data_IF_864533122983
#
_entry.id   IF_864533122983
#
_cell.length_a   1.000
_cell.length_b   1.000
_cell.length_c   1.000
_cell.angle_alpha   90.00
_cell.angle_beta   90.00
_cell.angle_gamma   90.00
#
_symmetry.space_group_name_H-M   'P 1'
#
loop_
_entity.id
_entity.type
_entity.pdbx_description
1 polymer ?
#
# COMPACT_ATOMS: atom_id res chain seq x y z
N UNK A 1 33.66 -38.94 16.55
CA UNK A 1 34.27 -37.87 16.49
C UNK A 1 35.05 -38.06 15.27
N UNK A 2 35.64 -37.22 14.23
CA UNK A 2 34.62 -36.04 13.44
C UNK A 2 35.82 -35.64 12.31
N UNK A 3 34.71 -36.56 11.23
CA UNK A 3 35.04 -36.10 10.12
C UNK A 3 34.50 -34.30 9.84
N UNK A 4 36.21 -33.64 9.08
CA UNK A 4 35.98 -32.42 8.41
C UNK A 4 37.54 -31.99 7.93
N UNK A 5 37.62 -32.46 6.58
CA UNK A 5 38.73 -31.45 5.56
C UNK A 5 38.33 -32.11 4.42
N UNK A 6 37.67 -31.54 3.99
CA UNK A 6 37.41 -31.73 2.35
C UNK A 6 36.46 -30.07 1.16
N UNK A 7 36.81 -29.24 1.03
CA UNK A 7 36.03 -28.02 0.37
C UNK A 7 36.75 -27.08 0.32
N UNK A 8 38.39 -26.40 -0.54
CA UNK A 8 38.79 -25.71 -1.04
C UNK A 8 38.50 -25.44 -2.49
N UNK A 9 36.91 -24.26 -2.40
CA UNK A 9 36.77 -24.27 -3.52
C UNK A 9 37.24 -23.36 -4.89
N UNK A 10 38.13 -23.68 -5.64
CA UNK A 10 38.89 -22.72 -6.51
C UNK A 10 37.83 -21.70 -7.17
N UNK A 11 37.83 -20.33 -7.34
CA UNK A 11 37.15 -19.54 -7.66
C UNK A 11 37.47 -19.81 -9.30
N UNK A 12 36.50 -19.70 -10.09
CA UNK A 12 36.26 -19.52 -11.83
C UNK A 12 36.39 -17.99 -12.08
N UNK A 13 37.22 -17.37 -12.96
CA UNK A 13 36.92 -16.40 -13.36
C UNK A 13 35.87 -16.36 -14.45
N UNK A 14 34.79 -15.81 -14.63
CA UNK A 14 33.86 -15.47 -15.71
C UNK A 14 34.71 -14.60 -16.59
N UNK A 15 34.85 -14.77 -18.04
CA UNK A 15 35.34 -13.81 -18.85
C UNK A 15 34.19 -12.52 -19.46
N UNK A 16 34.94 -11.67 -19.30
CA UNK A 16 34.66 -10.41 -19.75
C UNK A 16 33.99 -10.36 -21.13
N UNK A 17 32.78 -10.55 -21.66
CA UNK A 17 32.11 -10.14 -22.87
C UNK A 17 31.81 -8.76 -22.96
N UNK A 18 32.51 -7.84 -24.49
CA UNK A 18 32.49 -7.35 -24.73
C UNK A 18 30.96 -6.74 -25.11
N UNK A 19 29.63 -6.08 -24.70
CA UNK A 19 28.34 -5.94 -25.14
C UNK A 19 28.74 -4.47 -25.57
N UNK A 20 28.59 -4.82 -26.68
CA UNK A 20 28.94 -3.74 -27.76
C UNK A 20 27.27 -3.10 -27.31
N UNK A 21 27.34 -1.50 -26.96
CA UNK A 21 25.76 -1.15 -26.56
C UNK A 21 25.45 0.12 -28.01
N UNK A 22 25.18 -0.76 -29.10
CA UNK A 22 24.38 0.20 -29.92
C UNK A 22 23.28 0.04 -29.95
N UNK A 23 22.66 1.79 -29.71
CA UNK A 23 21.21 2.00 -29.44
C UNK A 23 20.38 1.84 -30.48
N UNK A 24 19.20 0.79 -29.80
CA UNK A 24 18.25 0.17 -30.70
C UNK A 24 17.26 1.25 -31.11
N UNK A 25 17.15 1.65 -32.38
CA UNK A 25 16.31 2.83 -32.71
C UNK A 25 14.81 2.43 -33.33
N UNK A 26 13.73 2.73 -32.37
CA UNK A 26 12.70 2.18 -32.50
C UNK A 26 11.70 3.52 -33.24
N UNK A 27 11.47 2.80 -34.79
CA UNK A 27 10.88 3.61 -35.77
C UNK A 27 9.35 3.84 -35.00
N UNK A 28 8.67 5.25 -35.12
CA UNK A 28 7.30 4.94 -34.31
C UNK A 28 6.37 4.38 -35.26
N UNK A 29 5.77 3.70 -34.62
CA UNK A 29 4.36 2.87 -35.24
C UNK A 29 3.15 4.04 -35.58
N UNK A 30 2.80 3.83 -37.22
CA UNK A 30 1.70 4.16 -37.55
C UNK A 30 0.31 4.88 -36.36
N UNK A 31 0.33 5.81 -36.63
CA UNK A 31 -0.64 6.51 -35.61
C UNK A 31 -2.52 6.01 -35.73
N UNK A 32 -2.55 5.11 -35.79
CA UNK A 32 -3.98 4.46 -35.91
C UNK A 32 -5.13 5.11 -35.25
N UNK A 33 -5.75 6.12 -36.06
CA UNK A 33 -7.12 6.83 -35.23
C UNK A 33 -7.91 5.85 -35.12
N UNK A 34 -8.57 6.50 -33.61
CA UNK A 34 -9.83 5.53 -33.24
C UNK A 34 -11.23 5.89 -34.00
N UNK A 35 -11.68 5.10 -34.71
CA UNK A 35 -13.03 5.25 -35.02
C UNK A 35 -13.82 5.05 -33.90
N UNK A 36 -14.40 6.58 -33.75
CA UNK A 36 -15.29 6.80 -32.50
C UNK A 36 -17.36 6.22 -33.60
N UNK A 37 -17.40 4.88 -32.50
CA UNK A 37 -18.90 4.03 -32.28
C UNK A 37 -19.12 4.54 -31.57
N UNK A 38 -21.04 5.27 -31.83
CA UNK A 38 -21.45 5.55 -31.19
C UNK A 38 -22.09 5.14 -30.58
N UNK A 39 -22.41 5.08 -28.91
CA UNK A 39 -23.08 3.93 -28.61
C UNK A 39 -24.68 3.72 -28.93
N UNK A 40 -25.41 3.13 -28.98
CA UNK A 40 -27.51 3.16 -29.29
C UNK A 40 -27.91 3.45 -28.13
N UNK A 41 -28.67 3.97 -27.78
CA UNK A 41 -29.23 4.88 -26.67
C UNK A 41 -30.10 3.72 -26.09
N UNK A 42 -29.71 3.08 -24.33
CA UNK A 42 -30.39 2.02 -23.66
C UNK A 42 -32.01 2.65 -23.66
N UNK A 43 -33.08 1.73 -23.99
CA UNK A 43 -34.11 2.25 -23.16
C UNK A 43 -34.17 2.42 -21.82
N UNK A 44 -35.21 3.75 -21.16
CA UNK A 44 -35.29 3.52 -19.66
C UNK A 44 -35.78 2.63 -18.36
N UNK A 45 -35.10 2.28 -17.52
CA UNK A 45 -35.10 1.63 -16.90
C UNK A 45 -37.10 1.82 -15.87
N UNK A 46 -37.75 0.96 -16.43
CA UNK A 46 -39.06 0.99 -15.43
C UNK A 46 -39.05 1.75 -14.08
N UNK A 47 -39.79 2.53 -13.65
CA UNK A 47 -39.64 2.98 -12.34
C UNK A 47 -40.22 1.75 -11.07
N UNK A 48 -39.38 1.78 -10.40
CA UNK A 48 -39.96 0.92 -9.36
C UNK A 48 -40.16 1.19 -8.34
N UNK A 49 -41.74 1.22 -7.59
CA UNK A 49 -42.32 1.85 -6.73
C UNK A 49 -41.25 1.53 -5.22
N UNK A 50 -40.47 2.15 -4.76
CA UNK A 50 -40.22 2.43 -3.47
C UNK A 50 -40.82 1.97 -2.07
N UNK A 51 -40.49 0.98 -1.68
CA UNK A 51 -41.53 -0.03 -0.18
C UNK A 51 -40.50 0.92 0.71
N UNK A 52 -41.53 1.87 1.38
CA UNK A 52 -41.26 3.00 2.50
C UNK A 52 -40.56 2.10 3.74
N UNK A 53 -39.99 1.41 4.09
CA UNK A 53 -40.00 1.09 5.63
C UNK A 53 -39.65 1.78 6.70
N UNK A 54 -40.36 1.96 7.56
CA UNK A 54 -40.54 2.67 8.77
C UNK A 54 -39.55 2.30 9.85
N UNK A 55 -38.53 2.61 9.89
CA UNK A 55 -37.74 2.05 11.14
C UNK A 55 -37.63 3.67 12.17
N UNK A 56 -38.44 3.03 13.05
CA UNK A 56 -38.54 4.12 14.49
C UNK A 56 -37.22 3.80 15.51
N UNK A 57 -36.85 5.09 14.83
CA UNK A 57 -35.37 5.36 15.74
C UNK A 57 -35.72 5.65 17.04
N UNK A 58 -35.63 4.76 18.13
CA UNK A 58 -36.04 5.12 19.60
C UNK A 58 -34.62 6.45 20.22
N UNK A 59 -34.94 7.56 20.27
CA UNK A 59 -33.68 8.16 20.52
C UNK A 59 -33.52 8.57 21.99
N UNK A 60 -32.79 7.30 22.27
CA UNK A 60 -32.30 7.72 23.84
C UNK A 60 -31.12 8.70 24.06
N UNK A 61 -31.93 10.22 24.54
CA UNK A 61 -31.25 11.29 24.88
C UNK A 61 -30.84 11.62 26.44
N UNK A 62 -29.36 10.14 26.60
CA UNK A 62 -28.81 10.29 27.30
C UNK A 62 -27.96 11.67 27.97
N UNK A 63 -28.31 12.59 28.70
CA UNK A 63 -27.41 13.74 28.69
C UNK A 63 -26.17 13.03 29.42
N UNK A 64 -24.99 13.25 28.76
CA UNK A 64 -23.86 12.67 29.11
C UNK A 64 -23.02 14.19 29.11
N UNK A 65 -22.53 14.18 30.64
CA UNK A 65 -22.13 15.43 31.36
C UNK A 65 -20.51 15.06 31.52
N UNK A 66 -19.62 15.65 30.60
CA UNK A 66 -18.37 15.67 30.45
C UNK A 66 -17.76 16.13 31.53
N UNK A 67 -17.64 15.80 32.87
CA UNK A 67 -16.97 16.39 34.27
C UNK A 67 -15.45 16.36 33.93
N UNK A 68 -14.54 16.90 34.13
CA UNK A 68 -13.43 17.67 33.89
C UNK A 68 -12.33 16.97 35.56
N UNK A 69 -11.55 16.35 35.43
CA UNK A 69 -10.82 15.94 36.13
C UNK A 69 -10.53 17.14 37.24
N UNK A 70 -10.90 17.46 38.50
CA UNK A 70 -10.07 18.23 38.92
C UNK A 70 -8.70 18.95 39.81
N UNK A 71 -8.25 17.40 39.08
CA UNK A 71 -6.79 17.12 39.41
C UNK A 71 -5.56 17.48 38.26
N UNK A 72 -4.79 18.94 38.02
CA UNK A 72 -3.76 18.82 36.63
C UNK A 72 -2.95 17.50 36.60
N UNK A 73 -3.72 16.31 36.00
CA UNK A 73 -2.51 15.03 36.22
C UNK A 73 -1.58 15.11 34.85
N UNK A 74 -1.20 15.91 33.97
CA UNK A 74 -0.96 15.56 32.99
C UNK A 74 0.35 16.91 33.09
N UNK A 75 1.72 16.61 31.87
CA UNK A 75 2.73 16.59 31.82
C UNK A 75 2.96 16.69 29.86
N UNK A 76 3.37 17.62 29.56
CA UNK A 76 4.02 17.56 28.19
C UNK A 76 5.78 17.18 28.35
N UNK A 77 6.35 16.91 27.69
CA UNK A 77 7.44 15.64 27.13
C UNK A 77 8.23 15.60 26.18
N UNK A 78 9.23 15.93 25.83
CA UNK A 78 10.01 15.87 24.71
C UNK A 78 11.38 14.39 24.63
N UNK A 79 11.10 13.81 23.95
CA UNK A 79 12.72 13.03 23.83
C UNK A 79 13.97 13.39 22.79
N UNK A 80 15.06 13.52 23.06
CA UNK A 80 16.47 14.09 22.55
C UNK A 80 17.51 13.39 22.43
N UNK A 81 18.05 13.31 21.22
CA UNK A 81 18.76 12.42 20.77
C UNK A 81 20.30 12.58 21.70
N UNK A 82 20.92 11.94 21.28
CA UNK A 82 22.73 12.30 22.22
C UNK A 82 23.29 13.69 21.51
N UNK A 83 22.71 13.97 20.96
CA UNK A 83 22.97 15.52 20.17
C UNK A 83 22.44 17.16 20.69
N UNK A 84 21.15 16.27 21.34
CA UNK A 84 20.48 17.65 22.42
C UNK A 84 18.99 17.35 21.64
N UNK A 85 19.24 16.82 19.94
CA UNK A 85 18.06 17.36 19.08
C UNK A 85 16.96 16.36 19.72
N UNK A 86 15.75 17.64 19.83
CA UNK A 86 14.04 16.90 20.13
C UNK A 86 13.54 16.41 18.94
N UNK A 87 13.60 14.64 18.78
CA UNK A 87 13.00 13.99 18.20
C UNK A 87 11.39 13.52 17.71
N UNK A 88 10.80 13.76 19.39
CA UNK A 88 9.62 13.54 19.65
C UNK A 88 9.10 13.62 20.52
N UNK A 89 8.15 14.66 20.74
CA UNK A 89 7.05 15.16 21.50
C UNK A 89 5.92 14.73 22.10
N UNK A 90 5.47 14.34 23.24
CA UNK A 90 4.19 13.65 23.98
C UNK A 90 3.68 14.85 24.80
N UNK A 91 2.41 13.88 25.43
CA UNK A 91 1.62 14.45 26.38
C UNK A 91 1.57 13.08 27.22
N UNK A 92 0.77 13.28 28.60
CA UNK A 92 0.70 11.91 29.52
C UNK A 92 0.54 12.51 30.85
N UNK A 93 0.53 11.29 31.67
CA UNK A 93 0.37 11.12 33.35
C UNK A 93 1.48 10.28 33.51
N UNK A 94 1.47 9.85 34.64
CA UNK A 94 2.59 8.60 35.20
C UNK A 94 3.69 8.69 34.15
N UNK A 95 3.64 7.23 34.21
CA UNK A 95 4.96 6.99 33.37
C UNK A 95 4.63 6.89 31.65
N UNK A 96 3.84 7.28 31.43
CA UNK A 96 3.36 7.79 29.72
C UNK A 96 4.78 8.20 29.23
N UNK A 97 5.71 8.75 29.65
CA UNK A 97 7.47 9.86 28.96
C UNK A 97 7.74 8.37 28.50
N UNK A 98 7.86 7.27 29.59
CA UNK A 98 9.05 6.07 29.15
C UNK A 98 8.73 5.09 28.43
N UNK A 99 7.18 4.95 28.29
CA UNK A 99 6.34 4.09 27.68
C UNK A 99 7.23 3.99 26.02
N UNK A 100 6.86 1.94 25.89
CA UNK A 100 7.73 2.04 24.18
C UNK A 100 6.78 2.59 23.49
N UNK A 101 7.26 3.26 22.62
CA UNK A 101 6.95 4.18 20.96
C UNK A 101 6.99 3.46 19.94
N UNK A 102 6.45 3.96 18.56
CA UNK A 102 5.67 3.61 17.73
C UNK A 102 7.06 2.71 16.88
N UNK A 103 7.07 2.31 16.10
CA UNK A 103 8.00 1.67 15.32
C UNK A 103 9.25 2.65 14.57
N UNK A 104 8.46 3.73 14.26
CA UNK A 104 9.54 4.92 13.58
C UNK A 104 10.64 5.58 14.46
N UNK A 105 9.99 5.76 15.59
CA UNK A 105 10.81 6.23 16.92
C UNK A 105 11.32 5.66 17.27
N UNK A 106 11.02 3.73 17.46
CA UNK A 106 12.51 2.77 18.04
C UNK A 106 13.35 2.74 16.67
N UNK A 107 12.97 2.98 15.39
CA UNK A 107 13.94 3.29 13.96
C UNK A 107 15.24 4.10 14.22
N UNK A 108 14.44 5.43 15.22
CA UNK A 108 15.20 6.61 15.08
C UNK A 108 16.64 6.28 16.31
N UNK A 109 15.91 5.67 17.51
CA UNK A 109 16.89 5.56 18.60
C UNK A 109 17.89 4.26 18.14
N UNK A 110 17.29 3.65 17.39
CA UNK A 110 18.33 2.52 17.27
C UNK A 110 19.56 3.31 15.98
N UNK A 111 19.20 3.70 14.69
CA UNK A 111 20.15 4.16 13.62
C UNK A 111 20.76 5.55 13.36
N UNK A 112 19.99 6.44 14.78
CA UNK A 112 20.27 7.84 14.18
C UNK A 112 20.92 8.60 15.90
N UNK A 113 20.20 7.80 16.48
CA UNK A 113 20.43 8.17 18.18
C UNK A 113 22.03 7.64 19.54
N UNK A 114 22.52 6.38 18.08
CA UNK A 114 23.12 5.52 18.92
C UNK A 114 22.87 4.51 19.26
N UNK A 115 21.38 4.04 19.86
CA UNK A 115 20.90 3.52 20.55
C UNK A 115 20.35 4.20 21.83
N UNK A 116 20.69 5.64 22.63
CA UNK A 116 20.38 6.14 23.79
C UNK A 116 19.16 6.86 23.39
N UNK A 117 18.75 8.09 24.61
CA UNK A 117 17.93 9.26 24.30
C UNK A 117 17.95 9.37 25.71
N UNK A 118 17.10 10.65 25.88
CA UNK A 118 17.14 11.33 27.12
C UNK A 118 15.41 11.72 27.05
N UNK A 119 14.56 11.58 28.19
CA UNK A 119 13.23 12.26 28.35
C UNK A 119 13.53 13.48 29.09
N UNK A 120 13.21 14.18 28.75
CA UNK A 120 13.10 16.18 29.54
C UNK A 120 11.18 16.17 29.97
N UNK A 121 10.74 16.25 30.92
CA UNK A 121 9.21 17.13 31.32
C UNK A 121 9.38 18.34 30.92
N UNK A 122 9.04 18.67 30.05
CA UNK A 122 8.91 19.91 29.90
C UNK A 122 8.12 21.20 30.95
N UNK A 123 7.17 20.43 31.14
CA UNK A 123 6.16 21.20 31.76
C UNK A 123 5.20 20.14 32.60
N UNK A 124 5.28 20.12 33.57
CA UNK A 124 4.16 19.33 34.38
C UNK A 124 3.04 20.05 35.05
N UNK A 125 2.26 19.15 35.92
CA UNK A 125 0.54 19.89 36.58
C UNK A 125 -0.05 20.57 35.86
N UNK A 126 -0.05 19.99 34.30
CA UNK A 126 -0.88 20.28 33.75
C UNK A 126 -2.68 19.89 33.46
N UNK A 127 -3.77 20.65 33.23
CA UNK A 127 -5.26 20.36 33.20
C UNK A 127 -4.94 20.10 30.88
N UNK A 128 -6.02 18.70 30.82
CA UNK A 128 -5.45 17.68 29.50
C UNK A 128 -5.83 19.00 28.19
N UNK A 129 -6.16 19.82 28.35
CA UNK A 129 -6.53 21.16 27.61
C UNK A 129 -5.34 22.08 27.46
N UNK A 130 -4.27 22.07 28.52
CA UNK A 130 -2.92 23.32 28.74
C UNK A 130 -2.12 22.30 27.90
N UNK A 131 -2.17 21.22 28.34
CA UNK A 131 -1.17 20.29 27.62
C UNK A 131 -1.03 19.80 26.39
N UNK A 132 -2.30 19.77 26.12
CA UNK A 132 -2.58 19.80 24.49
C UNK A 132 -1.81 20.75 23.82
N UNK A 133 -2.61 22.15 24.42
CA UNK A 133 -1.86 23.56 23.35
C UNK A 133 -0.63 23.51 23.63
N UNK A 134 0.02 23.20 24.48
CA UNK A 134 1.76 22.56 24.77
C UNK A 134 2.76 21.71 24.03
N UNK A 135 1.61 20.86 23.70
CA UNK A 135 2.04 20.07 22.89
C UNK A 135 1.68 20.44 21.36
N UNK A 136 0.84 20.58 21.15
CA UNK A 136 1.12 21.63 19.64
C UNK A 136 2.28 22.75 19.26
N UNK A 137 2.05 23.68 20.45
CA UNK A 137 3.19 24.26 20.17
C UNK A 137 4.70 23.65 19.91
N UNK A 138 5.06 22.70 20.82
CA UNK A 138 6.12 22.18 21.00
C UNK A 138 6.27 21.20 19.47
N UNK A 139 5.29 20.50 19.34
CA UNK A 139 5.28 19.94 17.70
C UNK A 139 5.18 20.83 16.39
N UNK A 140 4.90 22.14 16.80
CA UNK A 140 5.04 23.13 15.42
C UNK A 140 6.73 23.94 15.85
N UNK A 141 6.91 24.18 16.84
CA UNK A 141 8.37 24.89 17.00
C UNK A 141 9.25 23.43 16.85
N UNK A 142 9.16 22.38 16.76
CA UNK A 142 10.29 21.57 16.46
C UNK A 142 9.86 20.10 15.38
N UNK A 143 9.01 20.89 14.38
CA UNK A 143 7.90 20.28 13.19
C UNK A 143 9.26 19.34 12.32
N UNK A 144 10.59 19.93 11.77
CA UNK A 144 11.84 19.33 10.94
C UNK A 144 11.91 17.76 11.45
N UNK A 145 12.16 18.10 13.16
CA UNK A 145 13.17 17.18 13.49
C UNK A 145 12.53 15.72 14.36
N UNK A 146 10.72 16.20 14.39
CA UNK A 146 10.07 15.09 15.13
C UNK A 146 9.65 13.98 14.12
N UNK A 147 9.58 12.44 15.09
CA UNK A 147 9.44 11.35 14.40
C UNK A 147 7.80 10.45 14.54
N UNK A 148 7.04 12.20 15.57
CA UNK A 148 5.94 11.97 15.63
C UNK A 148 4.71 11.84 14.11
N UNK A 149 4.53 10.73 13.98
CA UNK A 149 3.14 10.00 13.48
C UNK A 149 2.30 11.49 12.51
N UNK A 150 1.49 11.83 13.46
CA UNK A 150 0.27 12.56 13.44
C UNK A 150 0.38 14.03 13.54
N UNK A 151 1.76 14.53 12.92
CA UNK A 151 1.86 16.13 13.22
C UNK A 151 1.31 16.79 12.41
N UNK A 152 0.41 18.09 12.17
CA UNK A 152 -0.28 18.81 10.87
C UNK A 152 0.81 19.59 10.38
N UNK A 153 1.87 19.99 11.49
CA UNK A 153 2.96 20.47 10.74
C UNK A 153 3.74 19.66 9.92
N UNK A 154 3.66 18.58 9.85
CA UNK A 154 4.98 18.13 8.72
C UNK A 154 4.80 18.43 7.19
N UNK A 155 6.28 18.78 6.61
CA UNK A 155 6.41 19.25 5.49
C UNK A 155 6.24 18.32 4.58
N UNK A 156 5.02 18.21 4.44
CA UNK A 156 5.01 16.90 2.98
C UNK A 156 4.77 17.54 2.18
N UNK A 157 5.88 17.05 0.93
CA UNK A 157 5.89 17.38 -0.09
C UNK A 157 4.75 16.87 -1.40
N UNK A 158 3.49 17.63 -1.02
CA UNK A 158 2.35 17.43 -1.56
C UNK A 158 2.61 17.17 -2.94
N UNK A 159 3.65 17.61 -4.04
CA UNK A 159 3.27 17.71 -4.88
C UNK A 159 4.40 16.45 -5.76
N UNK A 160 5.28 15.59 -4.94
CA UNK A 160 6.01 14.54 -4.55
C UNK A 160 4.92 12.98 -4.60
N UNK A 161 3.88 13.89 -3.60
CA UNK A 161 3.05 12.65 -2.90
C UNK A 161 1.73 12.39 -4.41
N UNK A 162 1.30 13.26 -4.87
CA UNK A 162 0.28 13.92 -5.93
C UNK A 162 1.13 12.84 -7.32
N UNK A 163 2.73 13.08 -7.70
CA UNK A 163 3.46 12.40 -8.88
C UNK A 163 3.81 10.74 -8.28
N UNK A 164 3.89 10.71 -6.95
CA UNK A 164 3.89 9.25 -6.98
C UNK A 164 2.58 8.64 -6.96
N UNK A 165 1.00 9.08 -6.48
CA UNK A 165 -0.27 8.95 -7.32
C UNK A 165 -0.51 8.70 -8.43
N UNK A 166 -0.05 9.12 -9.42
CA UNK A 166 -0.13 9.60 -10.97
C UNK A 166 0.44 8.52 -11.24
N UNK A 167 1.78 8.28 -10.81
CA UNK A 167 2.57 6.80 -11.49
C UNK A 167 2.28 5.71 -11.27
N UNK A 168 1.47 5.75 -9.97
CA UNK A 168 0.84 4.57 -9.24
C UNK A 168 -0.26 4.09 -10.12
N UNK A 169 -1.20 5.09 -10.78
CA UNK A 169 -2.57 5.31 -11.15
C UNK A 169 -2.16 4.84 -13.00
N UNK A 170 -1.09 5.20 -13.12
CA UNK A 170 -0.24 4.83 -14.77
C UNK A 170 -0.40 3.84 -14.99
N UNK A 171 0.70 2.87 -13.59
CA UNK A 171 1.13 1.81 -13.48
C UNK A 171 -0.17 0.63 -13.10
N UNK A 172 -0.71 1.22 -13.00
CA UNK A 172 -2.24 0.62 -12.65
C UNK A 172 -3.08 0.09 -14.71
N UNK A 173 -3.16 1.18 -14.85
CA UNK A 173 -3.74 0.97 -16.40
C UNK A 173 -2.74 0.33 -17.19
N UNK A 174 -1.15 0.23 -17.57
CA UNK A 174 -0.52 -0.06 -18.18
C UNK A 174 -0.38 -1.41 -17.99
N UNK A 175 -0.87 -2.13 -16.67
CA UNK A 175 -0.98 -3.74 -16.00
C UNK A 175 -2.18 -4.39 -16.69
N UNK A 176 -3.20 -3.10 -16.58
CA UNK A 176 -4.52 -3.80 -17.28
C UNK A 176 -4.55 -3.67 -19.21
N UNK A 177 -3.90 -3.06 -20.05
CA UNK A 177 -3.75 -2.53 -21.12
C UNK A 177 -2.80 -4.13 -21.58
N UNK A 178 -1.98 -4.18 -20.91
CA UNK A 178 -0.72 -5.83 -21.03
C UNK A 178 -1.51 -6.89 -21.05
N UNK A 179 -2.79 -6.53 -19.86
CA UNK A 179 -2.67 -7.92 -19.58
C UNK A 179 -4.22 -8.14 -20.88
N UNK A 180 -4.95 -7.48 -21.11
CA UNK A 180 -5.84 -7.47 -22.34
C UNK A 180 -5.41 -7.58 -23.76
N UNK A 181 -4.22 -6.99 -23.85
CA UNK A 181 -2.86 -7.51 -25.05
C UNK A 181 -2.41 -9.06 -25.00
N UNK A 182 -2.16 -9.30 -23.92
CA UNK A 182 -1.77 -10.75 -24.01
C UNK A 182 -2.98 -11.78 -23.71
N UNK A 183 -4.13 -11.19 -24.07
CA UNK A 183 -5.62 -12.11 -24.38
C UNK A 183 -5.55 -12.32 -25.42
N UNK A 184 -5.44 -11.37 -26.12
CA UNK A 184 -5.02 -11.47 -27.46
C UNK A 184 -3.96 -11.92 -27.85
N UNK A 185 -2.73 -11.89 -27.91
CA UNK A 185 -1.93 -13.19 -27.99
C UNK A 185 -1.93 -13.96 -27.82
N UNK A 186 -2.89 -15.07 -26.57
CA UNK A 186 -3.09 -15.85 -26.24
C UNK A 186 -4.29 -16.61 -27.54
N UNK A 187 -4.52 -16.00 -28.38
CA UNK A 187 -5.70 -16.09 -29.43
C UNK A 187 -4.76 -17.14 -30.54
N UNK A 188 -3.41 -16.45 -30.79
CA UNK A 188 -2.82 -16.86 -31.84
C UNK A 188 -1.85 -17.97 -32.12
N UNK A 189 -2.12 -19.18 -32.47
CA UNK A 189 -1.52 -20.13 -33.12
C UNK A 189 -1.21 -20.26 -33.48
N UNK A 190 0.87 -20.10 -33.22
CA UNK A 190 1.92 -20.11 -33.71
C UNK A 190 2.02 -21.47 -34.90
N UNK A 191 1.89 -22.82 -33.88
CA UNK A 191 2.53 -23.73 -34.57
C UNK A 191 1.19 -24.17 -34.84
N UNK A 192 1.35 -25.20 -35.68
CA UNK A 192 0.32 -26.00 -35.97
C UNK A 192 0.37 -27.61 -35.67
N UNK A 193 -0.73 -28.76 -36.10
CA UNK A 193 -0.51 -30.27 -36.12
C UNK A 193 -0.70 -30.17 -34.40
N UNK A 194 -0.22 -31.81 -33.90
CA UNK A 194 -0.97 -31.98 -32.69
C UNK A 194 -0.42 -31.37 -31.34
N UNK A 195 1.17 -30.61 -31.74
CA UNK A 195 1.71 -29.35 -30.95
C UNK A 195 0.65 -28.20 -30.34
N UNK A 196 -0.13 -27.62 -31.61
CA UNK A 196 -0.40 -26.47 -31.86
C UNK A 196 -1.76 -26.72 -31.34
N UNK A 197 -2.24 -27.70 -31.52
CA UNK A 197 -3.77 -28.74 -31.12
C UNK A 197 -3.52 -28.25 -29.76
N UNK A 198 -2.51 -29.22 -28.94
CA UNK A 198 -2.31 -29.36 -27.56
C UNK A 198 -2.17 -28.11 -26.32
N UNK A 199 -1.82 -27.26 -27.22
CA UNK A 199 -1.07 -25.65 -26.71
C UNK A 199 -2.42 -25.10 -26.79
N UNK A 200 -2.97 -24.92 -27.91
CA UNK A 200 -4.13 -23.85 -28.08
C UNK A 200 -5.88 -25.19 -27.03
N UNK A 201 -5.40 -25.63 -26.42
CA UNK A 201 -6.51 -26.37 -25.53
C UNK A 201 -6.37 -25.85 -24.08
N UNK A 202 -4.53 -25.41 -24.12
CA UNK A 202 -4.29 -25.06 -22.76
C UNK A 202 -4.26 -23.35 -22.80
N UNK A 203 -4.68 -22.32 -23.08
CA UNK A 203 -4.09 -21.18 -22.71
C UNK A 203 -3.50 -20.44 -21.68
N UNK A 204 -2.46 -20.56 -21.57
CA UNK A 204 -1.15 -19.54 -20.50
C UNK A 204 -1.66 -17.84 -20.63
N UNK A 205 -1.86 -17.78 -19.55
CA UNK A 205 -1.48 -16.03 -19.30
C UNK A 205 -0.05 -15.79 -18.58
N UNK A 206 0.03 -14.93 -18.99
CA UNK A 206 1.51 -14.17 -18.25
C UNK A 206 0.75 -13.84 -16.96
N UNK A 207 1.12 -14.67 -15.96
CA UNK A 207 0.60 -14.62 -14.65
C UNK A 207 0.92 -13.66 -14.10
N UNK A 208 2.95 -13.10 -14.27
CA UNK A 208 3.46 -11.91 -13.60
C UNK A 208 2.81 -10.97 -13.29
N UNK A 209 2.37 -10.28 -14.89
CA UNK A 209 1.19 -9.16 -15.20
C UNK A 209 0.52 -9.35 -14.63
N UNK A 210 -0.45 -10.21 -13.95
CA UNK A 210 -1.12 -10.28 -12.67
C UNK A 210 -1.01 -10.04 -11.91
N UNK A 211 0.03 -10.48 -11.53
CA UNK A 211 0.56 -10.33 -9.66
C UNK A 211 1.15 -9.15 -9.49
N UNK A 212 1.96 -8.09 -10.69
CA UNK A 212 2.10 -6.71 -10.36
C UNK A 212 0.76 -6.09 -10.03
N UNK A 213 -0.18 -6.27 -11.39
CA UNK A 213 -1.18 -5.61 -11.13
C UNK A 213 -2.38 -5.82 -10.16
N UNK A 214 -2.49 -6.85 -9.51
CA UNK A 214 -3.29 -7.35 -8.41
C UNK A 214 -1.98 -6.56 -6.97
N UNK A 215 -0.79 -6.80 -7.10
CA UNK A 215 0.12 -5.80 -5.85
C UNK A 215 -0.16 -4.56 -6.02
N UNK A 216 -0.59 -3.24 -7.37
CA UNK A 216 -0.86 -2.18 -7.11
C UNK A 216 -1.98 -2.04 -6.63
N UNK A 217 -2.98 -2.81 -7.11
CA UNK A 217 -4.51 -2.47 -6.66
C UNK A 217 -4.55 -2.70 -5.53
N UNK A 218 -3.68 -3.76 -4.29
CA UNK A 218 -4.07 -3.72 -3.07
C UNK A 218 -3.39 -2.49 -2.39
N UNK A 219 -1.99 -1.93 -2.16
CA UNK A 219 -1.76 -1.17 -2.69
C UNK A 219 -2.41 0.55 -1.97
N UNK A 220 -3.18 0.12 -3.49
CA UNK A 220 -4.56 1.40 -3.93
C UNK A 220 -5.07 1.42 -2.98
N UNK A 221 -5.47 0.23 -2.42
CA UNK A 221 -6.64 0.11 -1.45
C UNK A 221 -8.31 -0.34 -2.05
N UNK A 222 -7.92 -0.55 -3.53
CA UNK A 222 -8.96 -1.59 -4.48
C UNK A 222 -8.89 -2.58 -4.89
N UNK A 223 -9.72 -2.69 -3.54
CA UNK A 223 -9.58 -4.61 -3.03
C UNK A 223 -10.76 -5.25 -4.36
N UNK A 224 -11.53 -4.50 -4.32
CA UNK A 224 -13.40 -4.85 -5.50
C UNK A 224 -12.44 -5.22 -6.70
N UNK A 225 -11.38 -4.88 -6.98
CA UNK A 225 -10.93 -4.52 -8.66
C UNK A 225 -9.90 -6.29 -8.23
N UNK A 226 -8.99 -6.24 -7.24
CA UNK A 226 -7.87 -7.50 -7.20
C UNK A 226 -9.22 -8.30 -6.96
N UNK A 227 -10.29 -8.68 -6.52
CA UNK A 227 -10.71 -10.18 -6.56
C UNK A 227 -11.43 -10.07 -7.80
N UNK A 228 -12.26 -8.87 -8.49
CA UNK A 228 -12.91 -8.89 -9.96
C UNK A 228 -11.86 -9.44 -11.26
N UNK A 229 -10.58 -9.07 -11.41
CA UNK A 229 -9.30 -9.10 -12.13
C UNK A 229 -8.76 -10.53 -12.39
N UNK A 230 -8.78 -10.39 -10.93
CA UNK A 230 -7.84 -12.24 -10.49
C UNK A 230 -9.09 -13.16 -10.86
N UNK A 231 -10.29 -12.91 -10.80
CA UNK A 231 -11.28 -14.23 -10.80
C UNK A 231 -11.45 -14.35 -12.37
N UNK A 232 -11.65 -12.51 -13.15
CA UNK A 232 -11.55 -13.17 -14.45
C UNK A 232 -10.58 -13.51 -15.26
N UNK A 233 -9.22 -13.84 -14.61
CA UNK A 233 -8.04 -14.19 -14.76
C UNK A 233 -8.18 -15.47 -14.93
N UNK A 234 -8.22 -15.95 -13.81
CA UNK A 234 -8.24 -17.44 -13.48
C UNK A 234 -9.39 -18.24 -14.01
N UNK A 235 -10.65 -17.63 -14.31
CA UNK A 235 -11.79 -18.00 -14.80
C UNK A 235 -11.47 -18.69 -16.34
N UNK A 236 -10.52 -17.35 -16.64
CA UNK A 236 -9.74 -17.71 -18.37
C UNK A 236 -8.71 -18.68 -18.37
N UNK A 237 -8.14 -18.70 -17.16
CA UNK A 237 -6.93 -19.45 -17.38
C UNK A 237 -6.32 -20.85 -16.11
N UNK A 238 -7.44 -21.01 -16.00
CA UNK A 238 -7.58 -22.18 -14.60
C UNK A 238 -6.36 -22.75 -13.99
N UNK A 239 -5.28 -23.08 -15.05
CA UNK A 239 -4.28 -24.03 -14.73
C UNK A 239 -3.08 -23.01 -13.95
N UNK A 240 -3.22 -21.76 -14.19
CA UNK A 240 -2.43 -20.56 -13.48
C UNK A 240 -2.51 -20.19 -11.80
N UNK A 241 -3.79 -20.91 -11.81
CA UNK A 241 -3.94 -21.01 -10.34
C UNK A 241 -2.91 -21.88 -9.54
N UNK A 242 -2.48 -22.63 -9.98
CA UNK A 242 -1.32 -23.82 -9.09
C UNK A 242 0.08 -23.63 -9.31
N UNK A 243 0.49 -22.22 -9.94
CA UNK A 243 1.72 -21.40 -10.22
C UNK A 243 1.74 -20.86 -9.09
N UNK A 244 2.93 -20.89 -8.06
CA UNK A 244 3.78 -19.96 -7.58
C UNK A 244 2.77 -18.30 -7.45
N UNK A 245 2.73 -18.03 -8.51
CA UNK A 245 2.56 -16.43 -8.48
C UNK A 245 1.21 -16.32 -8.51
N UNK A 246 0.20 -17.62 -8.78
CA UNK A 246 -1.22 -17.73 -8.91
C UNK A 246 -1.59 -18.13 -7.09
N UNK A 247 -0.68 -18.73 -6.58
CA UNK A 247 -0.91 -19.19 -5.04
C UNK A 247 -1.05 -17.66 -4.67
N UNK A 248 0.58 -16.81 -4.45
CA UNK A 248 0.57 -15.24 -4.22
C UNK A 248 -0.87 -14.33 -4.38
N UNK A 249 -1.23 -14.34 -5.35
CA UNK A 249 -2.42 -13.59 -5.61
C UNK A 249 -3.68 -14.14 -5.21
N UNK A 250 -3.69 -15.40 -4.99
CA UNK A 250 -4.96 -16.03 -4.25
C UNK A 250 -4.83 -15.54 -2.65
N UNK A 251 -3.58 -15.71 -2.08
CA UNK A 251 -3.62 -15.17 -0.41
C UNK A 251 -3.88 -13.60 -0.68
N UNK A 252 -3.83 -13.06 -1.61
CA UNK A 252 -4.48 -11.37 -2.01
C UNK A 252 -5.32 -11.47 -2.10
N UNK A 253 -6.21 -12.07 -2.75
CA UNK A 253 -7.41 -11.78 -3.01
C UNK A 253 -8.60 -12.20 -1.30
N UNK A 254 -7.98 -13.49 -1.01
CA UNK A 254 -8.63 -13.37 0.13
C UNK A 254 -8.24 -12.28 1.00
N UNK A 255 -7.21 -12.13 1.45
CA UNK A 255 -6.90 -10.90 2.16
C UNK A 255 -7.93 -9.45 1.37
N UNK A 256 -7.74 -9.29 0.73
CA UNK A 256 -8.50 -8.29 -0.09
C UNK A 256 -10.05 -8.50 0.11
N UNK A 257 -10.95 -9.50 0.71
CA UNK A 257 -12.30 -9.69 0.53
C UNK A 257 -12.81 -9.22 1.70
N UNK A 258 -11.71 -9.68 3.13
CA UNK A 258 -11.61 -9.18 4.70
C UNK A 258 -11.51 -7.75 4.26
N UNK A 259 -11.99 -7.09 3.44
CA UNK A 259 -11.59 -5.42 2.98
C UNK A 259 -13.06 -5.19 2.76
N UNK A 260 -13.78 -5.75 2.26
CA UNK A 260 -15.07 -6.06 1.55
C UNK A 260 -16.08 -6.15 2.73
N UNK A 261 -17.07 -5.06 2.23
CA UNK A 261 -17.90 -4.83 3.32
C UNK A 261 -18.99 -6.35 2.79
N UNK A 262 -19.90 -6.99 4.00
CA UNK A 262 -20.33 -8.17 3.57
C UNK A 262 -21.52 -8.21 2.32
N UNK A 263 -21.70 -8.82 1.47
CA UNK A 263 -22.52 -8.48 0.13
C UNK A 263 -23.48 -9.10 0.90
N UNK A 264 -24.71 -8.15 1.01
CA UNK A 264 -25.99 -7.53 1.55
C UNK A 264 -27.26 -8.61 0.76
#
# INVERSE_FOLDING_TARGET
MAFFDLFKRKKAEIPKEDVSTKPFSFEPADRIEPTVVTPALAPEPAQEEARVVETSVVKMEAEFEWVRSEDPIYYTYVHRDCAGNVFYVGMGHDDWAWAPKSGLWKKYVAERSGGSYEVEIVEDELYIDQATAKKDALLRKHAKTIVNIQTPYRQTDYKKWERFHELRNGAILRYRSALKAMHEYASIQAEGGLVGELQGSTPFTDIVILDRLTLCLSRSRKYGEVVEESKACFDRYPHDTHSSAGKTILKRVEKAKTHLPPLA
#
